data_IF_645381255501
#
_entry.id   IF_645381255501
#
_cell.length_a   1.000
_cell.length_b   1.000
_cell.length_c   1.000
_cell.angle_alpha   90.00
_cell.angle_beta   90.00
_cell.angle_gamma   90.00
#
_symmetry.space_group_name_H-M   'P 1'
#
loop_
_entity.id
_entity.type
_entity.pdbx_description
1 polymer ?
#
# COMPACT_ATOMS: atom_id res chain seq x y z
N UNK A 1 -3.80 -55.57 54.80
CA UNK A 1 -2.82 -56.98 53.99
C UNK A 1 -1.64 -56.43 53.75
N UNK A 2 -0.31 -56.97 54.74
CA UNK A 2 0.88 -56.48 54.99
C UNK A 2 1.55 -56.17 53.40
N UNK A 3 2.62 -55.21 53.77
CA UNK A 3 3.62 -54.94 54.63
C UNK A 3 4.61 -53.97 53.73
N UNK A 4 5.42 -52.94 54.55
CA UNK A 4 6.29 -51.68 54.41
C UNK A 4 7.29 -51.50 53.42
N UNK A 5 8.01 -50.24 53.07
CA UNK A 5 8.75 -49.76 51.92
C UNK A 5 10.31 -49.98 52.38
N UNK A 6 11.05 -49.12 51.35
CA UNK A 6 12.44 -48.72 51.38
C UNK A 6 12.75 -47.63 51.64
N UNK A 7 13.10 -46.79 52.16
CA UNK A 7 13.41 -45.35 52.89
C UNK A 7 14.70 -44.87 52.66
N UNK A 8 15.20 -43.51 52.63
CA UNK A 8 16.29 -42.92 53.45
C UNK A 8 17.58 -42.29 52.30
N UNK A 9 18.11 -41.03 52.02
CA UNK A 9 17.20 -40.10 53.00
C UNK A 9 18.83 -39.68 53.80
N UNK A 10 19.44 -38.77 53.64
CA UNK A 10 20.44 -37.72 53.81
C UNK A 10 20.54 -37.72 55.34
N UNK A 11 21.67 -38.33 56.46
CA UNK A 11 22.12 -36.88 57.50
C UNK A 11 23.57 -36.95 57.84
N UNK A 12 23.48 -35.77 57.79
CA UNK A 12 24.97 -35.22 58.63
C UNK A 12 24.84 -35.30 60.14
N UNK A 13 26.20 -34.98 60.96
CA UNK A 13 26.29 -35.01 62.18
C UNK A 13 27.24 -36.25 63.06
N UNK A 14 28.44 -35.94 63.47
CA UNK A 14 29.36 -35.10 63.98
C UNK A 14 29.58 -35.91 65.58
N UNK A 15 30.41 -36.39 66.17
CA UNK A 15 30.82 -36.01 67.55
C UNK A 15 31.87 -36.91 67.93
N UNK A 16 32.62 -36.30 68.96
CA UNK A 16 33.94 -36.96 69.85
C UNK A 16 35.11 -38.31 69.32
N UNK A 17 36.04 -37.82 70.29
CA UNK A 17 37.34 -38.37 70.12
C UNK A 17 37.30 -39.37 71.54
N UNK A 18 38.57 -40.11 71.36
CA UNK A 18 39.32 -39.58 72.78
C UNK A 18 40.90 -40.47 72.02
N UNK A 19 41.61 -39.45 72.48
CA UNK A 19 42.95 -39.94 72.54
C UNK A 19 44.00 -41.05 71.96
N UNK A 20 45.21 -40.36 71.57
CA UNK A 20 46.59 -41.32 71.45
C UNK A 20 47.78 -40.08 70.97
N UNK A 21 48.26 -39.69 72.05
CA UNK A 21 49.72 -38.78 71.85
C UNK A 21 50.40 -39.17 70.77
N UNK A 22 50.97 -38.45 69.96
CA UNK A 22 52.83 -38.30 69.25
C UNK A 22 52.76 -37.56 68.44
N UNK A 23 54.13 -36.46 69.05
CA UNK A 23 54.30 -35.34 68.80
C UNK A 23 54.77 -34.88 66.93
N UNK A 24 54.47 -33.45 66.66
CA UNK A 24 54.29 -33.11 65.62
C UNK A 24 55.60 -32.68 64.82
N UNK A 25 56.17 -33.86 63.72
CA UNK A 25 57.11 -33.40 63.01
C UNK A 25 56.43 -32.91 61.97
N UNK A 26 57.00 -31.50 61.94
CA UNK A 26 56.21 -30.20 60.70
C UNK A 26 57.43 -30.52 59.35
N UNK A 27 57.13 -31.20 58.58
CA UNK A 27 58.31 -31.51 57.09
C UNK A 27 57.28 -30.09 56.74
N UNK A 28 58.56 -29.02 56.23
CA UNK A 28 58.48 -28.09 55.19
C UNK A 28 58.42 -28.05 54.28
N UNK A 29 56.94 -28.53 53.38
CA UNK A 29 56.91 -28.05 51.71
C UNK A 29 57.76 -26.98 51.29
N UNK A 30 58.32 -27.12 50.05
CA UNK A 30 58.77 -25.85 49.73
C UNK A 30 57.96 -25.35 48.59
N UNK A 31 57.68 -24.00 49.52
CA UNK A 31 56.68 -23.04 48.92
C UNK A 31 56.64 -22.69 47.34
N UNK A 32 55.34 -23.53 47.30
CA UNK A 32 55.30 -22.44 45.64
C UNK A 32 55.18 -20.97 46.15
N UNK A 33 56.70 -20.79 45.04
CA UNK A 33 55.92 -19.44 44.58
C UNK A 33 54.80 -19.06 43.75
N UNK A 34 54.12 -17.90 43.91
CA UNK A 34 53.57 -17.56 42.69
C UNK A 34 54.10 -17.06 41.70
N UNK A 35 54.09 -17.79 40.18
CA UNK A 35 54.34 -17.00 39.31
C UNK A 35 54.08 -16.09 38.52
N UNK A 36 55.43 -15.30 38.70
CA UNK A 36 54.94 -13.50 38.72
C UNK A 36 55.01 -13.81 37.35
N UNK A 37 53.93 -12.92 36.43
CA UNK A 37 54.07 -13.09 34.62
C UNK A 37 55.37 -12.02 34.60
N UNK A 38 56.49 -12.48 33.71
CA UNK A 38 57.54 -11.75 33.18
C UNK A 38 56.81 -10.97 32.53
N UNK A 39 57.77 -9.48 32.32
CA UNK A 39 57.63 -8.27 31.38
C UNK A 39 56.83 -8.56 30.22
N UNK A 40 57.63 -9.73 29.61
CA UNK A 40 57.31 -10.12 28.08
C UNK A 40 55.86 -10.74 28.22
N UNK A 41 55.11 -11.22 29.01
CA UNK A 41 53.59 -12.06 28.80
C UNK A 41 53.04 -11.01 28.68
N UNK A 42 53.28 -9.42 29.72
CA UNK A 42 52.23 -8.59 30.08
C UNK A 42 52.04 -7.42 28.43
N UNK A 43 53.30 -7.37 28.04
CA UNK A 43 53.74 -6.77 26.34
C UNK A 43 52.89 -7.81 25.46
N UNK A 44 52.94 -9.30 25.30
CA UNK A 44 52.05 -10.03 24.10
C UNK A 44 50.67 -9.75 24.71
N UNK A 45 50.15 -9.52 25.29
CA UNK A 45 48.70 -9.38 25.59
C UNK A 45 48.35 -8.00 25.28
N UNK A 46 49.14 -7.17 25.46
CA UNK A 46 48.96 -5.84 25.09
C UNK A 46 48.87 -5.70 23.77
N UNK A 47 49.40 -6.54 22.66
CA UNK A 47 49.48 -6.09 21.04
C UNK A 47 48.32 -7.24 20.83
N UNK A 48 47.59 -8.31 21.84
CA UNK A 48 46.32 -9.18 21.15
C UNK A 48 45.15 -8.22 21.36
N UNK A 49 44.97 -7.56 22.51
CA UNK A 49 43.76 -6.61 22.39
C UNK A 49 43.39 -5.51 21.37
N UNK A 50 44.28 -5.47 20.13
CA UNK A 50 43.38 -4.65 19.04
C UNK A 50 43.13 -6.03 17.90
N UNK A 51 43.99 -6.74 18.10
CA UNK A 51 43.60 -7.83 17.16
C UNK A 51 42.02 -8.86 17.31
N UNK A 52 42.16 -9.00 18.92
CA UNK A 52 40.16 -9.34 19.33
C UNK A 52 39.39 -8.53 18.52
N UNK A 53 39.95 -7.20 18.78
CA UNK A 53 38.56 -6.19 18.49
C UNK A 53 38.64 -5.54 17.29
N UNK A 54 39.31 -6.02 16.35
CA UNK A 54 39.12 -6.11 14.63
C UNK A 54 39.12 -7.20 14.06
N UNK A 55 38.36 -8.23 14.88
CA UNK A 55 38.22 -9.85 14.42
C UNK A 55 36.69 -9.60 14.49
N UNK A 56 36.03 -8.60 15.61
CA UNK A 56 34.59 -8.86 15.70
C UNK A 56 34.54 -7.30 14.10
N UNK A 57 34.21 -7.59 13.49
CA UNK A 57 32.88 -6.63 12.75
C UNK A 57 31.48 -6.36 13.38
N UNK A 58 31.28 -5.26 13.79
CA UNK A 58 30.32 -4.63 14.69
C UNK A 58 29.15 -5.51 13.91
N UNK A 59 28.60 -6.23 14.60
CA UNK A 59 27.63 -6.86 14.37
C UNK A 59 26.25 -6.62 14.25
N UNK A 60 26.48 -5.65 13.03
CA UNK A 60 25.04 -5.20 12.71
C UNK A 60 23.83 -6.08 12.76
N UNK A 61 22.75 -6.01 13.32
CA UNK A 61 22.00 -4.74 13.72
C UNK A 61 22.45 -4.96 15.31
N UNK A 62 22.97 -4.21 15.46
CA UNK A 62 23.13 -3.77 17.19
C UNK A 62 21.78 -2.47 17.87
N UNK A 63 21.25 -2.19 17.07
CA UNK A 63 20.08 -1.48 17.38
C UNK A 63 18.80 -1.81 16.74
N UNK A 64 17.61 -1.66 17.43
CA UNK A 64 15.81 -1.86 16.32
C UNK A 64 16.02 -0.96 15.12
N UNK A 65 16.32 -1.46 13.93
CA UNK A 65 15.86 -1.12 12.93
C UNK A 65 13.96 -0.05 12.66
N UNK A 66 14.26 1.21 12.47
CA UNK A 66 12.84 1.73 12.13
C UNK A 66 12.90 1.33 10.54
N UNK A 67 11.12 0.71 10.08
CA UNK A 67 10.81 0.53 9.04
C UNK A 67 9.89 1.77 9.23
N UNK A 68 10.00 2.23 8.20
CA UNK A 68 9.13 3.75 7.89
C UNK A 68 8.06 3.28 6.96
N UNK A 69 7.00 3.53 6.78
CA UNK A 69 5.62 3.00 6.16
C UNK A 69 4.84 4.61 6.20
N UNK A 70 4.60 4.94 4.88
CA UNK A 70 4.12 6.72 4.58
C UNK A 70 2.86 6.68 4.65
N UNK A 71 2.15 5.68 4.90
CA UNK A 71 0.30 5.91 5.05
C UNK A 71 0.09 5.34 6.86
N UNK A 72 -1.03 5.76 7.22
CA UNK A 72 -1.31 5.39 8.19
C UNK A 72 -1.80 3.67 8.75
N UNK A 73 -1.68 3.44 9.86
CA UNK A 73 -1.55 2.15 10.30
C UNK A 73 -2.91 1.41 9.91
N UNK A 74 -3.21 0.11 9.22
CA UNK A 74 -3.81 -0.67 8.92
C UNK A 74 -4.30 -0.61 7.20
N UNK A 75 -3.49 0.54 6.54
CA UNK A 75 -3.76 0.32 5.53
C UNK A 75 -2.67 -0.89 4.92
N UNK A 76 -3.12 -1.44 3.47
CA UNK A 76 -1.89 -2.06 2.70
C UNK A 76 -0.72 -2.06 2.48
N UNK A 77 0.02 -1.15 2.77
CA UNK A 77 1.56 -1.15 2.75
C UNK A 77 2.11 -0.92 4.75
N UNK A 78 1.05 -0.93 5.35
CA UNK A 78 0.74 -1.45 7.16
C UNK A 78 0.97 -2.35 7.20
N UNK A 79 0.07 -3.06 6.41
CA UNK A 79 -0.28 -4.59 6.64
C UNK A 79 0.95 -5.19 6.04
N UNK A 80 1.90 -5.11 4.90
CA UNK A 80 2.61 -5.60 4.30
C UNK A 80 3.95 -5.65 5.09
N UNK A 81 4.26 -4.12 5.96
CA UNK A 81 5.15 -3.94 6.53
C UNK A 81 5.09 -4.98 7.78
N UNK A 82 4.06 -4.88 8.50
CA UNK A 82 4.33 -5.63 9.61
C UNK A 82 4.43 -7.22 9.91
N UNK A 83 4.03 -7.75 8.19
CA UNK A 83 4.01 -8.99 8.04
C UNK A 83 5.50 -8.88 7.79
N UNK A 84 6.35 -8.41 6.64
CA UNK A 84 7.70 -8.67 6.63
C UNK A 84 8.80 -8.05 7.89
N UNK A 85 8.45 -7.37 8.64
CA UNK A 85 8.79 -7.14 9.48
C UNK A 85 9.19 -8.18 10.98
N UNK A 86 8.00 -9.15 10.94
CA UNK A 86 7.93 -9.73 11.58
C UNK A 86 8.61 -10.78 11.16
N UNK A 87 8.88 -11.69 10.00
CA UNK A 87 9.58 -12.49 9.33
C UNK A 87 10.83 -12.35 8.75
N UNK A 88 11.14 -10.76 8.77
CA UNK A 88 12.77 -10.80 8.34
C UNK A 88 13.87 -10.22 9.04
N UNK A 89 13.53 -9.98 10.73
CA UNK A 89 13.97 -9.91 11.63
C UNK A 89 14.70 -10.86 12.00
N UNK A 90 14.41 -12.15 12.20
CA UNK A 90 15.13 -13.44 12.93
C UNK A 90 16.37 -13.37 11.31
N UNK A 91 16.01 -13.05 10.41
CA UNK A 91 16.61 -13.48 9.41
C UNK A 91 18.08 -12.31 9.34
N UNK A 92 18.08 -11.43 10.19
CA UNK A 92 19.30 -10.27 9.93
C UNK A 92 20.02 -10.82 11.31
N UNK A 93 19.59 -11.65 12.41
CA UNK A 93 20.15 -12.07 13.81
C UNK A 93 19.20 -12.45 14.61
N UNK A 94 20.10 -12.83 15.60
CA UNK A 94 19.03 -13.09 17.13
C UNK A 94 18.53 -11.69 17.81
N UNK A 95 19.54 -10.99 18.04
CA UNK A 95 19.16 -9.58 18.49
C UNK A 95 18.45 -8.82 17.75
N UNK A 96 17.81 -9.14 16.01
CA UNK A 96 17.72 -8.18 15.48
C UNK A 96 16.02 -7.69 15.07
N UNK A 97 16.25 -6.53 15.37
CA UNK A 97 14.31 -5.97 15.67
C UNK A 97 13.79 -5.11 14.51
N UNK A 98 12.79 -5.00 14.28
CA UNK A 98 11.95 -3.92 13.34
C UNK A 98 10.81 -3.15 13.45
N UNK A 99 10.82 -2.18 13.93
CA UNK A 99 9.85 -1.54 14.34
C UNK A 99 9.23 -0.97 12.96
N UNK A 100 7.85 -0.95 13.20
CA UNK A 100 7.37 -0.24 12.27
C UNK A 100 6.52 1.20 12.57
N UNK A 101 6.97 2.12 11.72
CA UNK A 101 6.35 3.60 12.15
C UNK A 101 5.96 4.15 10.77
N UNK A 102 4.76 4.72 11.20
CA UNK A 102 4.08 5.50 10.29
C UNK A 102 4.28 6.89 10.01
N UNK A 103 4.11 7.39 8.80
CA UNK A 103 4.59 8.80 8.53
C UNK A 103 3.50 9.22 7.46
N UNK A 104 2.61 9.81 7.59
CA UNK A 104 1.52 9.32 6.56
C UNK A 104 1.47 10.76 6.33
N UNK A 105 1.16 11.39 4.80
CA UNK A 105 0.87 11.98 4.23
C UNK A 105 1.08 12.65 2.80
N UNK A 106 0.56 13.16 2.09
CA UNK A 106 0.94 13.43 0.53
C UNK A 106 1.17 12.22 -0.44
N UNK A 107 0.40 11.50 -0.30
CA UNK A 107 0.28 9.88 -1.03
C UNK A 107 2.01 9.51 -1.28
N UNK A 108 2.48 9.74 -0.22
CA UNK A 108 3.53 9.39 0.73
C UNK A 108 4.75 9.57 0.53
N UNK A 109 4.07 10.48 -0.03
CA UNK A 109 5.82 12.00 0.11
C UNK A 109 5.91 12.41 1.74
N UNK A 110 5.20 12.84 2.26
CA UNK A 110 6.09 13.13 3.58
C UNK A 110 7.19 11.98 4.27
N UNK A 111 6.31 10.77 4.05
CA UNK A 111 7.26 9.81 4.80
C UNK A 111 8.65 9.43 3.98
N UNK A 112 8.33 9.48 2.28
CA UNK A 112 9.35 8.73 2.33
C UNK A 112 10.91 10.65 1.67
N UNK A 113 10.32 12.14 1.83
CA UNK A 113 11.21 12.83 2.13
C UNK A 113 11.65 12.96 3.19
N UNK A 114 10.87 12.16 4.36
CA UNK A 114 11.72 12.58 5.80
C UNK A 114 12.94 11.24 5.45
N UNK A 115 12.59 10.29 4.83
CA UNK A 115 13.69 9.01 5.26
C UNK A 115 14.97 9.37 4.49
N UNK A 116 14.66 10.29 2.88
CA UNK A 116 15.70 10.24 2.59
C UNK A 116 17.08 11.26 3.20
N UNK A 117 16.62 11.95 4.41
CA UNK A 117 17.26 12.86 5.28
C UNK A 117 18.02 11.88 6.28
N UNK A 118 17.87 10.40 6.22
CA UNK A 118 18.05 9.48 6.99
C UNK A 118 19.90 8.93 7.01
N UNK A 119 20.63 8.70 7.47
CA UNK A 119 21.90 8.23 7.59
C UNK A 119 21.30 7.00 6.64
N UNK A 120 22.38 6.86 6.29
CA UNK A 120 22.70 5.36 4.97
C UNK A 120 23.31 4.20 5.75
N UNK A 121 22.41 4.36 7.09
CA UNK A 121 23.22 3.18 8.06
C UNK A 121 22.52 2.02 8.30
N UNK A 122 21.47 1.48 7.54
CA UNK A 122 20.45 0.74 7.41
C UNK A 122 19.89 0.42 8.70
N UNK A 123 20.00 1.25 9.58
CA UNK A 123 18.62 1.71 10.70
C UNK A 123 17.66 2.37 10.38
N UNK A 124 17.24 2.73 9.36
CA UNK A 124 16.00 3.47 8.87
C UNK A 124 16.31 3.38 7.81
N UNK A 125 14.90 2.33 7.21
CA UNK A 125 14.50 2.06 5.73
C UNK A 125 13.36 2.61 5.49
N UNK A 126 12.72 2.73 4.24
CA UNK A 126 11.07 2.79 3.83
C UNK A 126 10.72 1.78 3.26
N UNK A 127 9.21 1.29 3.49
CA UNK A 127 8.78 0.02 3.27
C UNK A 127 7.73 1.22 1.65
N UNK A 128 8.65 1.18 1.01
CA UNK A 128 8.13 2.50 -0.57
C UNK A 128 6.84 1.43 -1.16
N UNK A 129 6.03 2.57 -1.77
CA UNK A 129 4.80 1.89 -2.43
C UNK A 129 4.98 2.54 -4.12
N UNK A 130 3.99 2.17 -5.11
CA UNK A 130 3.74 2.79 -6.16
C UNK A 130 3.13 4.07 -6.12
N UNK A 131 2.15 4.41 -4.85
CA UNK A 131 2.06 5.43 -4.46
C UNK A 131 3.37 6.70 -4.72
N UNK A 132 4.28 6.45 -3.25
CA UNK A 132 5.18 7.40 -2.78
C UNK A 132 6.17 7.02 -3.94
N UNK A 133 7.27 6.26 -4.38
CA UNK A 133 8.16 6.18 -5.58
C UNK A 133 7.94 6.07 -6.92
N UNK A 134 6.19 6.09 -7.29
CA UNK A 134 6.36 5.95 -8.87
C UNK A 134 5.27 7.00 -9.24
N UNK A 135 3.93 6.78 -8.76
CA UNK A 135 2.83 7.88 -9.47
C UNK A 135 2.92 9.55 -9.05
N UNK A 136 2.91 9.13 -7.13
CA UNK A 136 3.38 10.98 -7.13
C UNK A 136 4.51 11.59 -7.58
N UNK A 137 5.62 11.26 -7.93
CA UNK A 137 6.75 11.74 -8.48
C UNK A 137 6.40 12.25 -9.79
N UNK A 138 5.50 10.89 -10.55
CA UNK A 138 5.11 11.24 -12.27
C UNK A 138 4.23 12.24 -12.17
N UNK A 139 3.01 12.21 -11.30
CA UNK A 139 1.77 13.03 -11.44
C UNK A 139 2.08 14.56 -10.74
N UNK A 140 2.37 14.84 -9.78
CA UNK A 140 3.08 15.83 -8.97
C UNK A 140 4.31 16.16 -8.24
N UNK A 141 5.55 15.97 -9.52
CA UNK A 141 6.63 16.21 -9.23
C UNK A 141 7.16 17.69 -8.23
N UNK A 142 6.17 19.06 -8.34
CA UNK A 142 6.33 19.60 -7.46
C UNK A 142 5.66 19.92 -6.02
N UNK A 143 5.70 18.51 -5.52
CA UNK A 143 5.27 18.21 -4.59
C UNK A 143 5.74 16.98 -4.06
N UNK A 144 6.67 16.32 -5.13
CA UNK A 144 7.52 15.40 -4.21
C UNK A 144 9.31 15.85 -4.69
N UNK A 145 9.70 16.61 -3.26
CA UNK A 145 10.75 16.87 -3.62
C UNK A 145 11.86 15.83 -3.69
N UNK A 146 12.22 14.69 -3.99
CA UNK A 146 12.73 13.91 -4.37
C UNK A 146 12.96 13.43 -6.05
N UNK A 147 13.63 12.38 -6.13
CA UNK A 147 14.10 11.68 -7.05
C UNK A 147 13.77 10.27 -6.60
N UNK A 148 12.95 9.42 -7.37
CA UNK A 148 12.32 7.94 -6.99
C UNK A 148 13.69 7.23 -6.44
N UNK A 149 14.50 7.08 -8.15
CA UNK A 149 15.45 6.40 -8.44
C UNK A 149 16.84 6.28 -7.73
N UNK A 150 17.51 8.04 -7.82
CA UNK A 150 18.65 8.60 -7.12
C UNK A 150 18.71 8.89 -5.57
N UNK A 151 17.59 9.24 -4.86
CA UNK A 151 17.08 9.55 -3.35
C UNK A 151 17.39 8.45 -2.77
N UNK A 152 16.95 7.25 -3.35
CA UNK A 152 17.33 5.95 -2.41
C UNK A 152 18.18 4.73 -2.84
N UNK A 153 18.56 4.15 -2.15
CA UNK A 153 19.09 2.95 -2.02
C UNK A 153 18.04 2.03 -2.53
N UNK A 154 17.86 0.88 -3.50
CA UNK A 154 16.83 -0.46 -3.62
C UNK A 154 17.10 -1.18 -3.06
N UNK A 155 16.32 -2.24 -2.06
CA UNK A 155 16.63 -3.28 -1.81
C UNK A 155 16.44 -4.51 -2.06
N UNK A 156 14.93 -4.51 -2.06
CA UNK A 156 14.19 -5.92 -2.66
C UNK A 156 12.57 -5.11 -2.75
N UNK A 157 11.97 -6.02 -3.60
CA UNK A 157 10.50 -6.46 -3.62
C UNK A 157 9.87 -7.32 -2.69
N UNK A 158 8.84 -6.67 -2.48
CA UNK A 158 7.67 -7.21 -1.20
C UNK A 158 6.71 -8.11 -1.58
N UNK A 159 6.17 -7.25 -2.73
CA UNK A 159 4.91 -7.92 -2.93
C UNK A 159 4.05 -6.24 -3.47
N UNK A 160 2.82 -6.76 -4.15
CA UNK A 160 1.85 -5.93 -4.79
C UNK A 160 0.36 -6.52 -4.75
N UNK A 161 -0.73 -5.95 -5.63
CA UNK A 161 -1.84 -6.31 -6.35
C UNK A 161 -2.21 -5.59 -7.00
N UNK A 162 -3.71 -5.85 -6.85
CA UNK A 162 -4.51 -5.08 -7.72
C UNK A 162 -5.23 -3.92 -6.76
N UNK A 163 -5.58 -2.72 -7.76
CA UNK A 163 -6.78 -1.62 -7.53
C UNK A 163 -8.21 -2.10 -7.34
N UNK A 164 -8.88 -2.47 -5.93
CA UNK A 164 -10.65 -2.47 -6.04
C UNK A 164 -11.36 -1.45 -6.31
N UNK A 165 -11.86 -1.36 -7.34
CA UNK A 165 -13.73 -0.61 -7.84
C UNK A 165 -14.07 -0.81 -6.39
N UNK A 166 -13.85 -0.41 -5.44
CA UNK A 166 -15.23 -0.90 -4.20
C UNK A 166 -15.80 0.61 -3.70
N UNK A 167 -17.73 0.17 -3.22
CA UNK A 167 -18.92 0.71 -2.67
C UNK A 167 -19.00 0.09 -1.03
N UNK A 168 -19.59 1.23 -0.34
CA UNK A 168 -20.33 0.71 0.72
C UNK A 168 -21.20 -0.46 0.65
N UNK A 169 -21.50 -1.07 1.14
CA UNK A 169 -22.33 -2.54 0.99
C UNK A 169 -23.50 -2.37 0.89
N UNK A 170 -24.24 -0.93 1.26
CA UNK A 170 -25.57 -0.68 1.19
C UNK A 170 -25.61 0.36 0.02
N UNK A 171 -24.22 0.38 -0.92
CA UNK A 171 -24.38 1.27 -1.81
C UNK A 171 -25.82 0.32 -2.97
N UNK A 172 -26.22 1.59 -3.65
CA UNK A 172 -27.16 0.55 -4.96
C UNK A 172 -26.72 0.03 -6.00
N UNK A 173 -25.14 0.04 -5.67
CA UNK A 173 -24.29 -0.16 -6.91
C UNK A 173 -23.62 -1.83 -7.20
N UNK A 174 -24.35 -2.67 -7.64
CA UNK A 174 -23.86 -4.10 -8.08
C UNK A 174 -22.62 -4.34 -8.96
N UNK A 175 -23.06 -3.16 -9.92
CA UNK A 175 -21.88 -3.86 -11.22
C UNK A 175 -20.87 -2.64 -11.01
N UNK A 176 -19.59 -2.52 -12.00
CA UNK A 176 -19.12 -1.29 -11.87
C UNK A 176 -19.67 -0.75 -13.19
N UNK A 177 -20.56 -1.21 -13.70
CA UNK A 177 -20.97 -0.44 -14.81
C UNK A 177 -22.56 0.22 -14.83
N UNK A 178 -23.10 -0.43 -13.74
CA UNK A 178 -24.00 0.98 -12.60
C UNK A 178 -23.15 1.93 -12.19
N UNK A 179 -22.51 1.85 -11.58
CA UNK A 179 -21.68 2.94 -10.99
C UNK A 179 -21.04 3.71 -12.34
N UNK A 180 -20.56 3.48 -13.17
CA UNK A 180 -19.90 4.27 -14.10
C UNK A 180 -21.29 5.17 -15.09
N UNK A 181 -22.39 4.32 -14.71
CA UNK A 181 -23.26 4.63 -15.60
C UNK A 181 -23.62 5.89 -14.73
N UNK A 182 -23.89 5.75 -13.05
CA UNK A 182 -24.43 7.11 -12.36
C UNK A 182 -23.65 8.24 -12.53
N UNK A 183 -21.88 7.80 -12.77
CA UNK A 183 -21.40 8.98 -12.50
C UNK A 183 -21.56 9.94 -14.00
N UNK A 184 -21.77 8.88 -14.88
CA UNK A 184 -22.33 9.91 -16.50
C UNK A 184 -23.17 10.55 -16.42
N UNK A 185 -24.17 10.17 -15.28
CA UNK A 185 -25.42 10.36 -15.57
C UNK A 185 -25.52 11.99 -14.37
N UNK A 186 -24.96 11.74 -13.67
CA UNK A 186 -24.17 13.10 -13.02
C UNK A 186 -23.31 13.20 -12.53
N UNK A 187 -22.47 14.50 -13.63
CA UNK A 187 -20.96 14.84 -13.36
C UNK A 187 -21.23 15.67 -12.20
N UNK A 188 -20.08 15.32 -11.50
CA UNK A 188 -19.61 16.18 -10.23
C UNK A 188 -20.41 16.08 -9.21
N UNK A 189 -21.81 15.14 -9.15
CA UNK A 189 -21.95 14.89 -7.96
C UNK A 189 -21.88 13.63 -7.23
N UNK A 190 -21.16 13.19 -7.72
CA UNK A 190 -20.53 11.71 -6.83
C UNK A 190 -19.32 11.85 -6.20
N UNK A 191 -18.61 11.75 -5.04
CA UNK A 191 -17.35 11.46 -3.98
C UNK A 191 -16.72 10.32 -4.09
N UNK A 192 -15.32 10.42 -4.47
CA UNK A 192 -14.79 8.89 -4.30
C UNK A 192 -13.38 9.30 -3.67
N UNK A 193 -13.08 8.43 -2.90
CA UNK A 193 -11.69 8.56 -2.18
C UNK A 193 -10.38 7.58 -2.40
N UNK A 194 -9.52 8.08 -2.60
CA UNK A 194 -7.93 7.51 -2.54
C UNK A 194 -7.20 7.82 -1.15
N UNK A 195 -6.11 6.82 -0.95
CA UNK A 195 -5.49 7.05 0.42
C UNK A 195 -4.27 8.43 0.29
N UNK A 196 -4.64 9.08 -0.94
CA UNK A 196 -3.86 10.77 -0.97
C UNK A 196 -3.61 10.99 -2.40
N UNK A 197 -3.49 12.49 -2.50
CA UNK A 197 -3.75 13.26 -3.74
C UNK A 197 -2.10 12.74 -4.35
N UNK A 198 -2.25 12.51 -5.38
CA UNK A 198 -0.81 12.03 -6.03
C UNK A 198 -1.24 10.36 -6.39
N UNK A 199 -1.15 10.00 -5.34
CA UNK A 199 -0.73 7.87 -5.49
C UNK A 199 -1.84 7.24 -6.57
N UNK A 200 -1.51 6.25 -5.85
CA UNK A 200 -1.81 4.96 -7.26
C UNK A 200 -3.27 4.64 -7.51
N UNK A 201 -4.07 4.65 -6.38
CA UNK A 201 -5.19 5.03 -6.48
C UNK A 201 -5.95 6.36 -7.21
N UNK A 202 -5.53 7.73 -6.78
CA UNK A 202 -5.97 8.63 -7.59
C UNK A 202 -5.74 8.51 -9.15
N UNK A 203 -4.48 8.06 -9.81
CA UNK A 203 -3.83 7.98 -11.15
C UNK A 203 -5.25 6.68 -11.47
N UNK A 204 -5.45 5.66 -10.75
CA UNK A 204 -5.87 4.72 -11.35
C UNK A 204 -7.50 5.26 -11.74
N UNK A 205 -8.15 5.77 -10.34
CA UNK A 205 -9.52 6.81 -10.72
C UNK A 205 -9.50 7.35 -11.99
N UNK A 206 -8.50 8.27 -12.33
CA UNK A 206 -8.52 9.32 -13.17
C UNK A 206 -8.62 8.27 -14.40
N UNK A 207 -7.48 7.61 -14.76
CA UNK A 207 -7.66 6.58 -15.39
C UNK A 207 -8.29 5.67 -16.27
N UNK A 208 -9.20 5.63 -14.97
CA UNK A 208 -10.50 4.91 -15.66
C UNK A 208 -11.55 5.96 -16.04
N UNK A 209 -11.61 6.97 -15.22
CA UNK A 209 -12.73 7.89 -15.85
C UNK A 209 -12.56 8.67 -17.20
N UNK A 210 -11.29 8.76 -17.64
CA UNK A 210 -10.97 8.74 -18.77
C UNK A 210 -11.39 7.73 -19.80
N UNK A 211 -10.82 6.64 -19.78
CA UNK A 211 -11.15 5.89 -20.35
C UNK A 211 -12.60 4.96 -20.65
N UNK A 212 -13.82 4.84 -19.12
CA UNK A 212 -14.65 5.03 -19.17
C UNK A 212 -15.53 6.13 -19.90
N UNK A 213 -15.47 7.20 -20.47
CA UNK A 213 -15.77 8.02 -20.89
C UNK A 213 -15.43 7.76 -22.05
N UNK A 214 -15.50 7.12 -22.61
CA UNK A 214 -15.21 6.63 -23.97
C UNK A 214 -15.71 5.75 -24.01
N UNK A 215 -16.51 4.50 -23.37
CA UNK A 215 -17.72 3.61 -23.86
C UNK A 215 -19.01 4.18 -23.98
N UNK A 216 -19.45 3.51 -25.13
CA UNK A 216 -20.59 3.51 -25.55
C UNK A 216 -21.68 3.77 -24.28
N UNK A 217 -22.12 4.89 -24.31
CA UNK A 217 -23.55 4.70 -23.10
C UNK A 217 -24.71 3.81 -23.58
N UNK A 218 -24.79 2.97 -23.04
CA UNK A 218 -25.89 1.91 -23.14
C UNK A 218 -26.99 2.40 -22.27
N UNK A 219 -27.94 3.86 -22.96
CA UNK A 219 -29.05 4.03 -23.01
C UNK A 219 -30.51 3.17 -22.41
N UNK A 220 -29.85 1.47 -22.02
CA UNK A 220 -31.09 0.95 -22.38
C UNK A 220 -31.27 -0.35 -20.95
N UNK A 221 -30.34 -0.07 -20.31
CA UNK A 221 -31.00 -0.90 -18.76
C UNK A 221 -31.29 -0.73 -18.27
N UNK A 222 -32.51 -1.82 -17.56
CA UNK A 222 -33.07 -1.22 -15.94
C UNK A 222 -33.18 -0.88 -15.17
N UNK A 223 -31.71 -1.22 -14.73
CA UNK A 223 -30.70 -0.42 -13.59
C UNK A 223 -31.27 0.73 -13.72
N UNK A 224 -30.89 1.79 -14.60
CA UNK A 224 -30.63 3.47 -14.88
C UNK A 224 -31.86 4.11 -14.37
N UNK A 225 -33.11 3.19 -14.89
CA UNK A 225 -34.48 3.61 -14.53
C UNK A 225 -34.92 3.61 -13.13
N UNK A 226 -34.53 2.45 -11.83
CA UNK A 226 -34.66 2.72 -10.78
C UNK A 226 -33.71 3.74 -9.98
N UNK A 227 -32.79 4.65 -10.60
CA UNK A 227 -32.18 5.42 -9.55
C UNK A 227 -32.79 6.74 -10.02
N UNK A 228 -33.62 6.97 -10.80
CA UNK A 228 -34.09 7.94 -11.34
C UNK A 228 -35.16 8.50 -10.99
N UNK A 229 -35.42 7.93 -9.53
CA UNK A 229 -36.46 8.31 -8.44
C UNK A 229 -36.57 9.89 -7.10
N UNK A 230 -36.33 10.88 -7.61
CA UNK A 230 -36.16 12.04 -6.84
C UNK A 230 -36.79 11.86 -5.27
N UNK A 231 -36.65 11.79 -4.54
CA UNK A 231 -37.09 11.08 -2.94
C UNK A 231 -37.99 12.49 -2.75
N UNK A 232 -39.45 12.36 -2.85
CA UNK A 232 -40.36 13.13 -2.44
C UNK A 232 -40.71 13.75 -0.93
N UNK A 233 -40.42 15.07 -1.04
CA UNK A 233 -40.37 15.63 0.09
C UNK A 233 -41.51 16.09 0.82
N UNK A 234 -42.22 15.55 1.97
CA UNK A 234 -43.45 15.61 2.32
C UNK A 234 -44.43 16.71 2.27
N UNK A 235 -45.47 16.77 1.57
CA UNK A 235 -46.54 17.57 0.95
C UNK A 235 -46.96 18.57 2.32
N UNK A 236 -46.70 19.86 2.14
CA UNK A 236 -47.25 20.94 2.95
C UNK A 236 -48.32 21.34 1.64
N UNK A 237 -49.53 21.11 2.75
CA UNK A 237 -50.92 21.49 1.51
C UNK A 237 -50.99 23.21 2.11
N UNK A 238 -51.30 23.63 0.79
CA UNK A 238 -52.51 25.21 0.77
C UNK A 238 -52.17 25.19 -0.71
N UNK A 239 -53.35 25.95 -1.24
CA UNK A 239 -54.55 26.66 -2.48
C UNK A 239 -54.99 27.25 -3.11
N UNK A 240 -55.20 27.88 -4.27
CA UNK A 240 -55.49 28.81 -4.94
C UNK A 240 -55.02 29.73 -5.29
N UNK A 241 -55.29 30.47 -6.88
CA UNK A 241 -55.95 30.89 -7.20
C UNK A 241 -56.04 31.60 -8.71
N UNK A 242 -56.79 31.23 -9.73
CA UNK A 242 -56.80 32.57 -10.89
C UNK A 242 -55.62 32.65 -11.95
N UNK A 243 -56.15 32.76 -13.31
CA UNK A 243 -57.47 33.03 -14.13
C UNK A 243 -56.53 33.59 -15.73
N UNK A 244 -56.81 33.22 -16.93
CA UNK A 244 -56.67 33.59 -17.84
C UNK A 244 -57.29 35.03 -18.66
N UNK A 245 -57.06 35.59 -19.92
CA UNK A 245 -56.92 34.57 -20.94
C UNK A 245 -56.56 35.43 -22.50
N UNK A 246 -55.98 34.72 -23.42
CA UNK A 246 -56.20 35.51 -25.08
C UNK A 246 -55.59 36.52 -25.90
N UNK A 247 -55.13 36.68 -26.95
CA UNK A 247 -56.26 36.94 -28.18
C UNK A 247 -55.24 37.40 -29.68
N UNK A 248 -55.50 36.23 -30.57
CA UNK A 248 -55.78 36.94 -32.18
C UNK A 248 -54.87 37.55 -33.10
N UNK A 249 -53.96 36.83 -34.09
CA UNK A 249 -54.90 36.90 -35.30
C UNK A 249 -54.77 37.82 -36.12
N UNK A 250 -53.91 37.71 -37.31
CA UNK A 250 -54.22 38.08 -38.91
C UNK A 250 -53.28 37.64 -39.99
N UNK A 251 -53.88 37.24 -40.57
CA UNK A 251 -54.09 36.38 -41.71
C UNK A 251 -53.30 36.71 -43.72
N UNK A 252 -52.63 36.13 -44.70
CA UNK A 252 -52.78 35.84 -45.78
C UNK A 252 -52.22 37.38 -46.67
N UNK A 253 -51.46 37.19 -48.13
CA UNK A 253 -51.97 35.66 -48.75
C UNK A 253 -50.57 35.37 -49.42
N UNK A 254 -50.05 34.79 -50.50
CA UNK A 254 -49.34 33.94 -51.29
C UNK A 254 -48.77 34.23 -53.02
N UNK A 255 -47.74 34.32 -53.16
CA UNK A 255 -47.31 33.92 -54.60
C UNK A 255 -46.28 32.92 -54.80
N UNK A 256 -45.71 32.40 -56.01
CA UNK A 256 -45.10 31.65 -55.88
C UNK A 256 -43.88 31.45 -57.55
N UNK A 257 -43.13 30.41 -57.22
CA UNK A 257 -41.67 30.31 -56.95
C UNK A 257 -40.68 31.27 -57.78
N UNK A 258 -39.46 30.80 -57.09
CA UNK A 258 -38.03 31.16 -57.89
C UNK A 258 -37.20 30.22 -57.37
N UNK A 259 -36.59 29.14 -58.22
CA UNK A 259 -35.84 28.40 -57.24
C UNK A 259 -34.65 28.67 -57.30
N UNK A 260 -33.76 28.10 -56.02
CA UNK A 260 -32.83 28.85 -55.61
C UNK A 260 -32.45 27.19 -54.43
N UNK A 261 -31.32 26.72 -54.90
CA UNK A 261 -30.79 25.25 -54.81
C UNK A 261 -30.50 25.41 -53.07
N UNK A 262 -31.07 24.27 -52.32
CA UNK A 262 -30.68 24.24 -50.51
C UNK A 262 -29.32 23.92 -50.68
N UNK A 263 -28.30 24.33 -49.75
CA UNK A 263 -27.43 23.71 -48.84
C UNK A 263 -27.96 23.27 -48.44
N UNK A 264 -27.48 21.70 -48.17
CA UNK A 264 -28.04 20.27 -47.54
C UNK A 264 -27.74 20.51 -46.40
N UNK A 265 -28.97 20.24 -45.70
CA UNK A 265 -29.57 20.37 -44.22
C UNK A 265 -29.30 19.15 -43.69
N UNK A 266 -28.01 18.88 -43.43
CA UNK A 266 -27.35 18.14 -42.56
C UNK A 266 -28.05 18.24 -41.12
N UNK A 267 -28.75 17.00 -41.19
CA UNK A 267 -29.88 16.95 -39.55
C UNK A 267 -28.61 17.20 -38.40
N UNK A 268 -28.93 17.15 -37.29
CA UNK A 268 -28.45 17.57 -35.74
C UNK A 268 -27.94 16.26 -35.89
N UNK A 269 -27.79 14.99 -36.56
CA UNK A 269 -27.01 13.96 -35.79
C UNK A 269 -25.81 13.64 -36.56
N UNK A 270 -25.30 14.38 -38.02
CA UNK A 270 -24.17 14.15 -38.06
C UNK A 270 -22.62 15.02 -37.63
N UNK A 271 -23.36 15.73 -36.19
CA UNK A 271 -22.09 16.74 -35.99
C UNK A 271 -21.40 15.91 -34.76
N UNK A 272 -22.05 14.69 -34.42
CA UNK A 272 -21.55 14.06 -33.19
C UNK A 272 -20.67 12.71 -33.35
N UNK A 273 -20.10 12.76 -34.17
CA UNK A 273 -19.42 11.47 -34.66
C UNK A 273 -17.76 11.60 -34.25
N UNK A 274 -17.27 13.05 -33.78
CA UNK A 274 -15.59 13.09 -33.77
C UNK A 274 -15.38 14.30 -32.26
N UNK A 275 -16.62 14.08 -31.35
CA UNK A 275 -15.31 14.99 -29.85
C UNK A 275 -15.26 14.00 -29.10
N UNK A 276 -14.31 14.33 -28.95
CA UNK A 276 -13.41 13.50 -27.92
C UNK A 276 -14.09 13.10 -26.97
N UNK A 277 -14.06 11.68 -26.58
CA UNK A 277 -15.39 11.08 -25.16
C UNK A 277 -14.65 12.16 -23.97
N UNK A 278 -15.03 12.74 -23.36
CA UNK A 278 -15.11 13.93 -22.30
C UNK A 278 -14.99 12.33 -21.45
N UNK A 279 -14.02 12.61 -20.15
CA UNK A 279 -13.65 12.05 -19.58
C UNK A 279 -15.11 11.94 -17.97
N UNK A 280 -14.92 10.96 -17.46
CA UNK A 280 -16.12 11.06 -16.53
C UNK A 280 -16.10 12.20 -15.62
N UNK A 281 -16.74 12.67 -14.50
CA UNK A 281 -16.59 13.59 -13.76
C UNK A 281 -17.28 13.30 -12.33
N UNK A 282 -16.10 13.19 -11.17
CA UNK A 282 -16.77 12.53 -9.70
C UNK A 282 -15.65 13.57 -8.98
N UNK A 283 -15.83 14.14 -7.59
CA UNK A 283 -15.37 14.53 -6.51
C UNK A 283 -14.15 14.17 -6.13
N UNK A 284 -13.02 14.02 -6.33
CA UNK A 284 -11.98 13.31 -5.53
C UNK A 284 -11.45 13.81 -3.98
N UNK A 285 -11.67 12.98 -3.10
CA UNK A 285 -11.54 13.07 -1.25
C UNK A 285 -10.26 12.33 -1.05
N UNK A 286 -9.00 13.26 -1.07
CA UNK A 286 -7.82 12.50 -0.46
C UNK A 286 -7.68 12.55 0.63
N UNK A 287 -7.46 10.97 1.45
CA UNK A 287 -6.72 10.63 2.78
C UNK A 287 -5.74 10.27 2.98
N UNK A 288 -5.22 10.23 3.96
CA UNK A 288 -3.82 9.93 4.31
C UNK A 288 -3.69 8.33 4.80
N UNK A 289 -4.42 7.58 4.28
CA UNK A 289 -4.16 5.87 3.99
C UNK A 289 -5.12 5.47 4.03
N UNK A 290 -5.21 4.13 3.03
CA UNK A 290 -6.27 3.15 2.96
C UNK A 290 -7.66 2.73 4.48
N UNK A 291 -6.67 2.54 5.09
CA UNK A 291 -7.38 2.56 6.80
C UNK A 291 -8.38 3.94 6.67
N UNK A 292 -8.13 5.02 7.05
CA UNK A 292 -9.09 6.16 6.91
C UNK A 292 -10.13 6.29 5.14
N UNK A 293 -10.14 5.88 4.08
CA UNK A 293 -10.35 5.48 3.16
C UNK A 293 -11.84 4.82 3.23
N UNK A 294 -11.35 3.26 3.85
CA UNK A 294 -12.20 2.34 4.47
C UNK A 294 -13.79 2.46 5.86
N UNK A 295 -12.66 3.18 6.38
CA UNK A 295 -13.56 4.53 7.20
C UNK A 295 -14.77 5.05 6.95
N UNK A 296 -13.77 5.90 5.69
CA UNK A 296 -15.17 6.97 5.31
C UNK A 296 -16.56 6.15 4.80
N UNK A 297 -15.77 5.25 3.60
CA UNK A 297 -16.63 4.51 2.74
C UNK A 297 -17.34 3.62 3.73
N UNK A 298 -17.07 2.96 4.73
CA UNK A 298 -17.92 2.27 6.12
C UNK A 298 -19.24 3.57 6.52
N UNK A 299 -18.63 4.68 6.90
CA UNK A 299 -19.41 5.89 7.39
C UNK A 299 -20.81 6.24 6.06
N UNK A 300 -20.40 6.14 4.67
CA UNK A 300 -21.04 6.58 3.94
C UNK A 300 -20.37 8.05 3.39
N UNK A 301 -19.65 8.45 4.18
CA UNK A 301 -19.20 10.01 3.92
C UNK A 301 -18.44 10.07 2.04
N UNK A 302 -18.26 9.09 1.79
CA UNK A 302 -18.03 9.05 0.07
C UNK A 302 -18.50 7.78 -0.60
N UNK A 303 -18.96 7.80 -2.10
CA UNK A 303 -19.19 7.20 -2.68
C UNK A 303 -18.96 6.14 -3.11
N UNK A 304 -17.47 5.82 -3.36
CA UNK A 304 -16.83 4.92 -3.94
C UNK A 304 -15.52 5.06 -3.80
N UNK A 305 -14.58 4.19 -3.93
CA UNK A 305 -12.91 4.48 -3.80
C UNK A 305 -12.28 3.42 -4.98
N UNK A 306 -11.19 3.85 -5.56
CA UNK A 306 -9.90 2.69 -5.98
C UNK A 306 -9.15 3.06 -5.27
N UNK A 307 -9.05 1.22 -4.04
CA UNK A 307 -8.33 1.43 -3.33
C UNK A 307 -7.47 -0.18 -3.17
N UNK A 308 -6.41 -0.36 -3.01
CA UNK A 308 -5.37 -1.42 -2.78
C UNK A 308 -6.03 -2.64 -1.95
N UNK A 309 -6.41 -3.62 -3.02
CA UNK A 309 -7.05 -5.36 -2.55
C UNK A 309 -6.83 -5.42 -0.88
N UNK A 310 -5.15 -5.09 -0.74
CA UNK A 310 -5.25 -5.65 1.15
C UNK A 310 -6.21 -4.67 2.20
N UNK A 311 -6.18 -3.34 1.58
CA UNK A 311 -6.68 -2.34 2.51
C UNK A 311 -8.76 -2.93 2.14
N UNK A 312 -9.06 -3.49 1.18
CA UNK A 312 -10.19 -3.12 0.93
C UNK A 312 -10.72 -5.03 1.35
N UNK A 313 -9.74 -5.77 1.47
CA UNK A 313 -10.14 -7.22 1.49
C UNK A 313 -10.64 -7.45 2.95
N UNK A 314 -10.41 -7.19 3.87
CA UNK A 314 -11.36 -7.35 5.48
C UNK A 314 -12.54 -7.10 4.92
N UNK A 315 -12.69 -5.59 4.66
CA UNK A 315 -14.21 -5.16 4.37
C UNK A 315 -14.99 -6.11 3.56
N UNK A 316 -14.59 -6.67 2.74
CA UNK A 316 -15.32 -7.57 1.49
C UNK A 316 -15.71 -8.73 2.43
N UNK A 317 -14.64 -9.55 2.76
CA UNK A 317 -14.88 -10.63 3.10
C UNK A 317 -16.03 -10.16 4.71
N UNK A 318 -15.93 -9.41 5.64
CA UNK A 318 -16.63 -8.76 6.04
C UNK A 318 -18.61 -8.32 5.90
N UNK A 319 -18.51 -8.30 4.57
CA UNK A 319 -19.58 -7.84 4.00
C UNK A 319 -19.97 -6.37 4.50
N UNK A 320 -19.16 -5.33 4.95
CA UNK A 320 -18.96 -3.86 4.63
C UNK A 320 -18.61 -2.96 3.62
N UNK A 321 -18.03 -4.10 2.80
CA UNK A 321 -18.18 -3.08 1.25
C UNK A 321 -18.21 -4.34 0.09
N UNK A 322 -17.98 -3.41 -1.19
CA UNK A 322 -18.60 -4.48 -1.99
C UNK A 322 -17.67 -3.76 -3.28
N UNK A 323 -16.71 -4.86 -3.41
CA UNK A 323 -15.63 -4.87 -4.53
C UNK A 323 -16.17 -5.12 -5.87
N UNK A 324 -16.54 -4.15 -6.83
CA UNK A 324 -17.21 -4.09 -8.32
C UNK A 324 -16.31 -4.50 -9.77
N UNK A 325 -14.97 -4.45 -9.25
CA UNK A 325 -13.89 -4.89 -10.50
C UNK A 325 -12.66 -4.30 -9.56
N UNK A 326 -11.74 -5.28 -9.93
CA UNK A 326 -10.42 -5.46 -10.17
C UNK A 326 -9.65 -4.74 -11.42
N UNK A 327 -8.04 -3.81 -11.25
CA UNK A 327 -7.61 -3.25 -11.87
C UNK A 327 -6.58 -3.97 -12.71
N UNK A 328 -6.01 -5.45 -12.20
CA UNK A 328 -5.72 -6.41 -12.81
C UNK A 328 -5.78 -7.06 -13.90
N UNK A 329 -5.26 -7.72 -14.87
CA UNK A 329 -6.04 -8.65 -16.43
C UNK A 329 -6.19 -9.75 -15.39
N UNK A 330 -6.14 -10.27 -14.17
CA UNK A 330 -6.62 -11.46 -13.83
C UNK A 330 -7.46 -11.04 -12.87
N UNK A 331 -8.86 -12.03 -12.48
CA UNK A 331 -9.53 -11.76 -11.08
C UNK A 331 -8.70 -12.24 -10.48
N UNK A 332 -8.32 -11.78 -8.86
CA UNK A 332 -7.68 -12.18 -8.26
C UNK A 332 -8.31 -13.20 -7.39
N UNK A 333 -7.69 -14.42 -6.47
CA UNK A 333 -7.85 -15.84 -6.64
C UNK A 333 -8.78 -15.78 -5.05
N UNK A 334 -8.02 -14.19 -4.08
CA UNK A 334 -8.89 -14.46 -2.98
C UNK A 334 -10.53 -13.59 -3.08
N UNK A 335 -10.53 -13.61 -4.38
CA UNK A 335 -12.12 -12.89 -4.52
C UNK A 335 -12.69 -12.78 -6.40
N UNK A 336 -12.95 -14.24 -6.53
CA UNK A 336 -12.74 -15.10 -8.10
C UNK A 336 -13.80 -14.62 -8.90
N UNK A 337 -15.18 -14.30 -7.69
CA UNK A 337 -16.25 -13.54 -8.17
C UNK A 337 -16.28 -12.24 -8.60
N UNK A 338 -15.10 -11.29 -8.47
CA UNK A 338 -15.16 -9.63 -8.66
C UNK A 338 -14.05 -9.84 -9.95
N UNK A 339 -15.08 -9.02 -10.71
CA UNK A 339 -14.52 -9.39 -12.58
C UNK A 339 -13.18 -8.41 -12.35
N UNK A 340 -12.22 -8.09 -13.67
CA UNK A 340 -11.52 -7.43 -13.60
C UNK A 340 -12.30 -6.18 -14.54
N UNK A 341 -11.37 -5.23 -15.02
CA UNK A 341 -11.64 -3.68 -15.65
C UNK A 341 -12.13 -4.09 -17.60
N UNK A 342 -11.26 -4.93 -17.42
CA UNK A 342 -10.89 -5.58 -19.14
C UNK A 342 -12.09 -6.19 -19.44
N UNK A 343 -12.84 -7.30 -18.25
CA UNK A 343 -14.09 -7.92 -18.54
C UNK A 343 -15.13 -6.97 -18.84
N UNK A 344 -15.06 -5.89 -18.39
CA UNK A 344 -16.55 -4.82 -18.30
C UNK A 344 -16.02 -4.22 -19.90
N UNK A 345 -14.67 -4.00 -19.97
CA UNK A 345 -15.22 -3.53 -21.36
C UNK A 345 -13.81 -2.48 -21.67
N UNK A 346 -13.16 -2.40 -20.20
CA UNK A 346 -11.87 -1.26 -20.40
C UNK A 346 -10.45 -2.09 -20.90
N UNK A 347 -11.02 -2.34 -22.65
CA UNK A 347 -9.35 -3.57 -22.49
C UNK A 347 -8.59 -2.80 -22.55
N UNK A 348 -7.46 -4.23 -22.08
CA UNK A 348 -5.81 -3.57 -21.64
C UNK A 348 -6.26 -3.03 -20.34
N UNK A 349 -7.25 -2.44 -19.77
CA UNK A 349 -6.68 -1.44 -18.21
C UNK A 349 -6.24 -2.46 -17.40
N UNK A 350 -4.68 -1.94 -17.02
CA UNK A 350 -3.62 -2.22 -16.18
C UNK A 350 -3.68 -1.46 -15.20
N UNK A 351 -3.63 -1.77 -14.24
CA UNK A 351 -2.93 -0.71 -13.15
C UNK A 351 -2.84 -1.36 -11.36
N UNK A 352 -1.61 -1.78 -11.44
CA UNK A 352 -1.49 -2.42 -9.63
C UNK A 352 -0.59 -2.17 -9.05
N UNK A 353 -0.27 -2.08 -8.11
CA UNK A 353 0.33 -1.26 -6.97
C UNK A 353 1.94 -2.72 -6.12
N UNK A 354 2.92 -1.81 -6.21
CA UNK A 354 4.02 -2.76 -6.02
C UNK A 354 4.42 -2.16 -4.17
N UNK A 355 5.17 -3.01 -3.15
CA UNK A 355 5.65 -2.47 -2.16
C UNK A 355 7.03 -3.00 -2.72
N UNK A 356 8.28 -2.20 -2.18
CA UNK A 356 9.73 -2.30 -1.97
C UNK A 356 10.05 -1.51 -0.65
N UNK A 357 11.60 -2.37 -0.09
CA UNK A 357 12.18 -1.90 0.45
C UNK A 357 13.14 -1.09 -0.32
N UNK A 358 13.44 0.06 0.58
CA UNK A 358 14.32 1.14 0.16
C UNK A 358 15.39 1.73 1.68
N UNK A 359 16.36 2.01 1.46
CA UNK A 359 17.38 3.15 2.18
C UNK A 359 17.49 3.83 2.06
N UNK A 360 17.80 5.35 2.38
CA UNK A 360 18.56 6.21 2.07
C UNK A 360 19.60 6.06 1.01
N UNK A 361 19.99 6.88 0.19
CA UNK A 361 21.16 6.97 -0.86
C UNK A 361 22.32 6.86 -0.20
N UNK A 362 22.80 6.01 -0.91
CA UNK A 362 24.42 5.46 -0.03
C UNK A 362 24.26 4.44 0.98
N UNK A 363 24.11 3.73 0.49
CA UNK A 363 23.68 2.68 1.70
C UNK A 363 24.73 1.62 1.14
N UNK A 364 25.91 0.93 2.24
CA UNK A 364 26.84 0.26 1.61
C UNK A 364 26.12 -0.89 0.80
N UNK A 365 27.26 -1.38 -0.49
CA UNK A 365 26.24 -2.52 -1.39
C UNK A 365 26.37 -3.69 -0.48
N UNK A 366 26.81 -3.46 0.14
CA UNK A 366 27.08 -5.67 1.12
C UNK A 366 25.77 -5.72 2.15
N UNK A 367 25.85 -4.37 2.47
CA UNK A 367 24.39 -4.07 3.79
C UNK A 367 23.32 -3.74 3.36
N UNK A 368 23.24 -3.29 2.03
CA UNK A 368 21.99 -3.82 0.81
C UNK A 368 21.72 -5.32 0.48
N UNK A 369 22.66 -5.85 -0.09
CA UNK A 369 22.88 -7.19 0.32
C UNK A 369 22.23 -8.11 1.33
N UNK A 370 22.73 -7.62 2.41
CA UNK A 370 22.11 -8.33 3.52
C UNK A 370 20.59 -8.11 3.99
N UNK A 371 20.38 -6.92 3.32
CA UNK A 371 19.31 -6.65 3.57
C UNK A 371 18.07 -7.49 2.57
N UNK A 372 18.66 -7.71 1.55
CA UNK A 372 17.87 -7.76 0.79
C UNK A 372 17.67 -9.42 0.70
N UNK A 373 18.50 -10.39 1.35
CA UNK A 373 18.86 -11.15 1.49
C UNK A 373 17.72 -11.75 2.53
N UNK A 374 17.80 -11.47 3.54
CA UNK A 374 16.89 -11.24 4.84
C UNK A 374 15.59 -11.37 3.88
N UNK A 375 15.19 -10.17 3.12
CA UNK A 375 13.96 -10.35 2.14
C UNK A 375 13.19 -11.50 1.92
N UNK A 376 14.52 -11.84 1.17
CA UNK A 376 14.34 -13.28 0.34
C UNK A 376 13.92 -14.35 0.85
N UNK A 377 14.86 -13.86 2.27
CA UNK A 377 14.63 -15.10 3.06
C UNK A 377 13.49 -15.92 3.91
N UNK A 378 12.66 -13.89 3.80
CA UNK A 378 11.51 -13.94 4.51
C UNK A 378 10.31 -14.63 3.53
N UNK A 379 10.24 -14.43 2.02
CA UNK A 379 9.49 -14.31 1.46
C UNK A 379 9.60 -15.68 0.81
N UNK A 380 10.54 -16.60 0.71
CA UNK A 380 10.72 -18.13 0.55
C UNK A 380 9.99 -18.70 1.84
N UNK A 381 9.99 -18.41 2.96
CA UNK A 381 8.54 -18.98 3.79
C UNK A 381 7.46 -19.16 3.22
N UNK A 382 6.71 -20.28 3.38
CA UNK A 382 5.42 -20.52 2.60
C UNK A 382 4.48 -19.89 3.69
N UNK A 383 4.65 -19.95 4.92
CA UNK A 383 4.24 -19.21 5.67
C UNK A 383 3.92 -17.64 5.58
N UNK A 384 4.93 -17.25 5.08
CA UNK A 384 5.00 -15.84 4.62
C UNK A 384 4.63 -15.68 3.47
N UNK A 385 4.65 -16.02 2.14
CA UNK A 385 3.73 -15.90 0.92
C UNK A 385 2.27 -16.32 1.68
N UNK A 386 1.78 -16.99 2.18
CA UNK A 386 0.28 -17.06 2.27
C UNK A 386 0.03 -16.14 3.31
N UNK A 387 0.54 -15.99 4.08
CA UNK A 387 -0.07 -14.62 4.87
C UNK A 387 -0.08 -13.64 4.08
N UNK A 388 0.85 -13.13 3.35
CA UNK A 388 0.81 -11.92 1.99
C UNK A 388 -0.46 -12.01 1.43
N UNK A 389 -0.39 -13.26 0.98
CA UNK A 389 -1.57 -13.55 -0.11
C UNK A 389 -3.06 -13.65 0.22
N UNK A 390 -3.36 -13.90 1.78
CA UNK A 390 -4.24 -14.06 2.31
C UNK A 390 -4.80 -12.79 2.99
N UNK A 391 -3.67 -11.81 3.10
CA UNK A 391 -3.91 -10.49 3.07
C UNK A 391 -4.15 -9.06 2.29
N UNK A 392 -4.29 -10.02 0.71
CA UNK A 392 -4.52 -9.13 -0.87
C UNK A 392 -3.37 -8.57 -1.18
N UNK A 393 -2.07 -9.38 -0.51
CA UNK A 393 -1.01 -8.75 -1.13
C UNK A 393 -0.16 -9.97 -1.85
N UNK A 394 -0.13 -9.62 -2.81
CA UNK A 394 0.63 -10.60 -3.79
C UNK A 394 2.16 -10.49 -3.34
N UNK A 395 2.73 -11.88 -3.18
CA UNK A 395 4.27 -11.78 -2.93
C UNK A 395 5.04 -11.59 -4.04
N UNK A 396 5.53 -10.66 -4.39
CA UNK A 396 6.76 -10.86 -5.31
C UNK A 396 8.03 -11.79 -5.30
N UNK A 397 8.02 -11.84 -6.80
CA UNK A 397 9.34 -12.73 -6.82
C UNK A 397 10.66 -12.15 -6.18
N UNK A 398 11.45 -13.10 -5.16
CA UNK A 398 12.59 -12.50 -5.10
C UNK A 398 13.82 -11.89 -5.65
N UNK A 399 13.93 -10.30 -5.44
CA UNK A 399 14.49 -9.80 -6.30
C UNK A 399 16.42 -9.45 -5.91
N UNK A 400 17.30 -9.05 -6.52
CA UNK A 400 18.33 -7.89 -5.91
C UNK A 400 18.31 -6.99 -5.82
N UNK A 401 18.99 -6.25 -5.41
CA UNK A 401 19.27 -4.93 -5.46
C UNK A 401 19.20 -3.94 -6.44
N UNK A 402 19.77 -4.30 -7.27
CA UNK A 402 19.82 -4.20 -8.60
C UNK A 402 18.53 -4.64 -9.59
N UNK A 403 18.11 -5.46 -9.69
CA UNK A 403 16.93 -6.01 -10.21
C UNK A 403 15.77 -4.90 -9.90
N UNK A 404 15.98 -4.83 -8.44
CA UNK A 404 14.67 -3.97 -7.76
C UNK A 404 15.02 -2.51 -8.32
N UNK A 405 16.16 -1.71 -8.28
CA UNK A 405 16.59 -0.48 -9.18
C UNK A 405 15.93 -0.55 -10.53
N UNK A 406 16.54 -1.47 -11.15
CA UNK A 406 15.95 -1.42 -12.13
C UNK A 406 14.27 -2.13 -12.79
N UNK A 407 13.46 -2.72 -12.08
CA UNK A 407 11.82 -2.55 -12.01
C UNK A 407 11.41 -1.06 -11.55
N UNK A 408 12.11 -0.49 -10.76
CA UNK A 408 11.82 0.85 -10.39
C UNK A 408 11.86 2.18 -11.27
N UNK A 409 13.00 2.57 -11.62
CA UNK A 409 13.24 2.91 -13.07
C UNK A 409 11.82 2.64 -14.23
N UNK A 410 11.98 1.54 -14.27
CA UNK A 410 10.74 1.17 -15.64
C UNK A 410 9.35 1.30 -15.16
N UNK A 411 9.37 1.03 -13.97
CA UNK A 411 7.56 1.65 -12.93
C UNK A 411 7.47 3.38 -13.29
N UNK A 412 8.57 4.13 -12.92
CA UNK A 412 8.16 5.32 -12.86
C UNK A 412 8.48 6.15 -14.40
N UNK A 413 8.79 5.20 -15.10
CA UNK A 413 8.86 5.39 -16.81
C UNK A 413 7.59 5.48 -17.20
N UNK A 414 6.98 4.18 -16.72
CA UNK A 414 5.38 3.72 -16.94
C UNK A 414 4.48 5.20 -16.43
N UNK A 415 4.73 5.04 -14.95
CA UNK A 415 3.13 5.90 -15.12
C UNK A 415 3.77 8.03 -15.06
N UNK A 416 5.50 7.97 -15.74
CA UNK A 416 5.47 9.29 -16.14
C UNK A 416 4.52 9.17 -17.68
N UNK A 417 4.97 7.76 -18.51
CA UNK A 417 3.67 8.06 -19.70
C UNK A 417 2.33 8.05 -19.95
N UNK A 418 1.79 7.30 -18.46
CA UNK A 418 0.56 7.12 -18.15
C UNK A 418 -0.21 8.52 -17.67
N UNK A 419 0.63 9.48 -17.25
CA UNK A 419 0.00 10.57 -16.85
C UNK A 419 0.26 11.72 -18.20
N UNK A 420 1.13 12.03 -18.62
CA UNK A 420 1.06 12.38 -20.39
C UNK A 420 -0.30 12.27 -20.66
N UNK A 421 0.12 10.93 -21.11
CA UNK A 421 -0.87 9.77 -22.19
C UNK A 421 -2.87 10.32 -21.88
N UNK A 422 -2.87 10.58 -20.29
CA UNK A 422 -3.92 10.29 -20.35
C UNK A 422 -4.20 11.86 -19.51
N UNK A 423 -3.41 13.13 -20.20
CA UNK A 423 -3.87 14.35 -19.58
C UNK A 423 -3.99 14.31 -17.91
N UNK A 424 -3.98 13.29 -17.36
CA UNK A 424 -4.42 13.57 -15.77
C UNK A 424 -3.84 14.93 -15.15
N UNK A 425 -5.14 15.91 -15.05
CA UNK A 425 -4.35 16.58 -14.27
C UNK A 425 -4.84 16.51 -12.62
N UNK A 426 -4.00 15.79 -12.34
CA UNK A 426 -4.25 15.66 -10.72
C UNK A 426 -4.78 17.01 -10.09
N UNK A 427 -6.06 17.62 -10.05
CA UNK A 427 -6.55 18.57 -9.43
C UNK A 427 -6.12 19.13 -7.62
N UNK A 428 -5.52 20.10 -7.72
CA UNK A 428 -5.46 20.74 -6.41
C UNK A 428 -6.99 20.68 -5.72
N UNK A 429 -7.36 19.75 -4.91
CA UNK A 429 -8.04 19.51 -4.67
C UNK A 429 -7.71 19.95 -3.03
#
# INVERSE_FOLDING_TARGET
MRTQPGRNGARAAMICAPAGFAPCRRERRPGNRPMQPSRRSLLAAALALPAIRAARAEAWPERPISMVVPFLAGGSTDIAARILAERMAPKLGPQARIIVENRAGAGGAVGAEWVRHRPADGYTLLLASASALGSNPAALPQQTPYDPVEDFTQIALVGGGPIVLVVPAASPFRTAQALLDAVRAHPGRMTWATSGAGGIGHLTGEYLKIRAGALPSDRGGPEARSANRPAEPPKAEQASDRGGPEARSVNRPAEPPKAEQAPDRGGPEARSANRPAEPLKAEHVPYRGGSAVMEALAKGEVDYSLEVLASTAPHIRDGLSRGLAVSSLQRHPLFPDIPTLDEIGLKGFEVTTWNMLVAPRGLPPELAETLSRAVRAALAEGNTAERLAQAGVDPARPTTPEETRAFLAAEVAKFRAIVRQAGVTLGRG
#
